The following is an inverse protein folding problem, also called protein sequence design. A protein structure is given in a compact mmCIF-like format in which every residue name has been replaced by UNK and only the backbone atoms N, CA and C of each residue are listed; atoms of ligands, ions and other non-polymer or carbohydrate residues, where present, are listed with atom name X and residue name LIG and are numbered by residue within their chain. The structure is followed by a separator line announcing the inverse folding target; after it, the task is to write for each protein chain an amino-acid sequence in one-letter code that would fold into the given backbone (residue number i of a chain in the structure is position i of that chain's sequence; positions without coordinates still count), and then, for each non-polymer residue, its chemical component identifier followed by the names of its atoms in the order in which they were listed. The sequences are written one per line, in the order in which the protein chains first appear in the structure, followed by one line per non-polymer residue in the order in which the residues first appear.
data_IF_489549230249
#
_entry.id   IF_489549230249
#
_cell.length_a   1.000
_cell.length_b   1.000
_cell.length_c   1.000
_cell.angle_alpha   90.00
_cell.angle_beta   90.00
_cell.angle_gamma   90.00
#
_symmetry.space_group_name_H-M   'P 1'
#
loop_
_entity.id
_entity.type
_entity.pdbx_description
1 polymer ?
2 non-polymer ?
#
# COMPACT_ATOMS: atom_id res chain seq x y z
N UNK A 1 -13.08 -7.34 -6.75
CA UNK A 1 -13.77 -6.10 -6.36
C UNK A 1 -13.82 -5.87 -4.85
N UNK A 2 -13.29 -6.79 -4.05
CA UNK A 2 -13.18 -6.70 -2.59
C UNK A 2 -11.77 -7.13 -2.14
N UNK A 3 -10.77 -6.23 -2.16
CA UNK A 3 -9.38 -6.54 -1.84
C UNK A 3 -9.12 -6.54 -0.31
N UNK A 4 -8.86 -7.70 0.34
CA UNK A 4 -8.49 -7.73 1.76
C UNK A 4 -7.07 -7.20 1.96
N UNK A 5 -6.07 -7.89 1.38
CA UNK A 5 -4.67 -7.52 1.20
C UNK A 5 -3.73 -7.71 2.40
N UNK A 6 -4.21 -8.00 3.61
CA UNK A 6 -3.43 -8.52 4.77
C UNK A 6 -4.38 -9.11 5.81
N UNK A 7 -5.38 -8.30 6.15
CA UNK A 7 -6.60 -8.57 6.92
C UNK A 7 -7.75 -8.02 6.04
N UNK A 8 -9.03 -7.97 6.44
CA UNK A 8 -10.11 -7.53 5.54
C UNK A 8 -10.16 -5.98 5.39
N UNK A 9 -9.12 -5.37 4.77
CA UNK A 9 -9.06 -3.94 4.47
C UNK A 9 -7.70 -3.29 4.69
N UNK A 10 -6.66 -3.75 3.98
CA UNK A 10 -5.24 -3.45 4.26
C UNK A 10 -4.49 -3.06 2.97
N UNK A 11 -3.15 -3.17 2.94
CA UNK A 11 -2.27 -2.93 1.77
C UNK A 11 -1.35 -4.10 1.29
N UNK A 12 -1.48 -4.37 -0.03
CA UNK A 12 -0.63 -5.29 -0.80
C UNK A 12 0.46 -4.56 -1.60
N UNK A 13 1.72 -4.73 -1.20
CA UNK A 13 2.91 -4.14 -1.82
C UNK A 13 3.42 -5.01 -2.96
N UNK A 14 3.62 -4.43 -4.16
CA UNK A 14 4.23 -5.15 -5.28
C UNK A 14 5.66 -5.71 -5.05
N UNK A 15 6.37 -5.34 -3.96
CA UNK A 15 7.55 -6.10 -3.50
C UNK A 15 7.17 -7.54 -3.07
N UNK A 16 5.93 -7.74 -2.59
CA UNK A 16 5.15 -8.99 -2.32
C UNK A 16 4.62 -9.01 -0.88
N UNK A 17 4.06 -7.89 -0.40
CA UNK A 17 3.96 -7.65 1.06
C UNK A 17 2.55 -7.34 1.56
N UNK A 18 2.16 -7.96 2.67
CA UNK A 18 0.97 -7.52 3.41
C UNK A 18 1.36 -6.62 4.58
N UNK A 19 0.91 -5.38 4.49
CA UNK A 19 1.03 -4.35 5.51
C UNK A 19 -0.31 -3.63 5.53
N UNK A 20 -0.44 -2.68 6.44
CA UNK A 20 -1.70 -2.11 6.88
C UNK A 20 -1.97 -0.74 6.28
N UNK A 21 -3.26 -0.46 6.08
CA UNK A 21 -3.83 0.65 5.32
C UNK A 21 -3.29 2.03 5.72
N UNK A 22 -2.70 2.21 6.92
CA UNK A 22 -1.97 3.44 7.30
C UNK A 22 -1.05 3.85 6.16
N UNK A 23 -0.39 2.84 5.56
CA UNK A 23 0.76 3.03 4.70
C UNK A 23 0.29 3.61 3.35
N UNK A 24 -1.03 3.49 3.08
CA UNK A 24 -1.71 3.96 1.87
C UNK A 24 -1.98 5.44 2.02
N UNK A 25 -1.25 6.23 1.22
CA UNK A 25 -1.22 7.70 1.32
C UNK A 25 -0.43 8.18 2.55
N UNK A 26 0.49 7.38 3.11
CA UNK A 26 1.36 7.86 4.19
C UNK A 26 2.49 8.75 3.63
N UNK A 27 2.92 8.50 2.39
CA UNK A 27 3.95 9.26 1.70
C UNK A 27 5.36 8.71 1.87
N UNK A 28 5.57 7.62 2.63
CA UNK A 28 6.78 6.83 2.54
C UNK A 28 6.61 5.61 1.62
N UNK A 29 7.76 5.27 1.02
CA UNK A 29 7.98 4.07 0.22
C UNK A 29 7.48 2.81 0.91
N UNK A 30 7.73 2.66 2.22
CA UNK A 30 7.03 1.95 3.32
C UNK A 30 6.92 0.46 3.01
N UNK A 31 6.24 0.19 1.91
CA UNK A 31 6.39 -0.94 1.02
C UNK A 31 7.82 -1.22 0.49
N UNK A 32 8.74 -0.26 0.51
CA UNK A 32 10.09 -0.32 -0.10
C UNK A 32 10.06 -0.28 -1.63
N UNK A 33 9.04 -0.87 -2.26
CA UNK A 33 8.76 -0.81 -3.70
C UNK A 33 7.96 0.45 -4.05
N UNK A 34 7.44 1.14 -3.03
CA UNK A 34 6.63 2.35 -3.14
C UNK A 34 5.43 2.10 -4.06
N UNK A 35 4.54 1.20 -3.61
CA UNK A 35 3.37 0.81 -4.38
C UNK A 35 2.28 1.81 -4.06
N UNK A 36 1.94 1.97 -2.77
CA UNK A 36 0.93 2.91 -2.33
C UNK A 36 1.24 4.31 -2.83
N UNK A 37 2.50 4.70 -2.63
CA UNK A 37 2.96 6.02 -3.00
C UNK A 37 3.36 6.13 -4.47
N UNK A 38 2.93 5.19 -5.33
CA UNK A 38 2.69 5.49 -6.73
C UNK A 38 1.16 5.54 -6.96
N UNK A 39 0.64 6.57 -7.67
CA UNK A 39 -0.79 6.89 -7.80
C UNK A 39 -1.60 5.88 -8.66
N UNK A 40 -1.06 4.68 -8.81
CA UNK A 40 -1.87 3.47 -9.05
C UNK A 40 -2.69 3.13 -7.80
N UNK A 41 -2.26 3.61 -6.62
CA UNK A 41 -2.92 3.43 -5.34
C UNK A 41 -3.25 4.79 -4.76
N UNK A 42 -2.25 5.54 -4.24
CA UNK A 42 -2.48 6.90 -3.75
C UNK A 42 -1.40 7.94 -4.08
N UNK A 43 -0.21 7.84 -3.46
CA UNK A 43 0.83 8.89 -3.39
C UNK A 43 0.41 10.14 -2.62
N UNK A 44 0.60 10.10 -1.29
CA UNK A 44 0.84 11.33 -0.55
C UNK A 44 2.24 11.87 -0.89
N UNK A 45 2.38 13.20 -0.98
CA UNK A 45 3.62 13.89 -1.31
C UNK A 45 3.76 15.15 -0.46
#
# INVERSE_FOLDING_TARGET
GSPPQCQPGEFACANSRCIQERWKCDGDNDCLDNSDEAPALCHQH
#
